data_IF_777092788645
#
_entry.id   IF_777092788645
#
_cell.length_a   1.000
_cell.length_b   1.000
_cell.length_c   1.000
_cell.angle_alpha   90.00
_cell.angle_beta   90.00
_cell.angle_gamma   90.00
#
_symmetry.space_group_name_H-M   'P 1'
#
loop_
_entity.id
_entity.type
_entity.pdbx_description
1 polymer ?
#
# COMPACT_ATOMS: atom_id res chain seq x y z
N UNK A 1 32.22 9.71 31.07
CA UNK A 1 32.62 9.07 30.14
C UNK A 1 31.45 8.31 29.27
N UNK A 2 31.80 8.26 28.01
CA UNK A 2 30.62 7.56 26.84
C UNK A 2 30.88 6.35 27.03
N UNK A 3 30.19 5.49 26.70
CA UNK A 3 30.15 3.80 25.41
C UNK A 3 29.11 3.72 25.48
N UNK A 4 28.29 4.71 24.05
CA UNK A 4 27.49 3.60 23.28
C UNK A 4 27.83 1.99 22.53
N UNK A 5 27.19 1.07 22.78
CA UNK A 5 27.52 0.38 21.74
C UNK A 5 26.68 0.50 21.07
N UNK A 6 27.14 0.68 19.48
CA UNK A 6 26.76 0.27 18.28
C UNK A 6 26.86 -0.92 18.00
N UNK A 7 25.31 -1.43 17.97
CA UNK A 7 25.22 -2.76 17.07
C UNK A 7 25.00 -2.03 15.84
N UNK A 8 25.77 -1.85 14.80
CA UNK A 8 25.77 -1.92 13.03
C UNK A 8 25.51 -3.60 13.02
N UNK A 9 24.47 -3.67 12.90
CA UNK A 9 24.21 -5.04 11.79
C UNK A 9 24.33 -4.99 10.71
N UNK A 10 25.29 -5.28 9.85
CA UNK A 10 25.58 -5.05 8.99
C UNK A 10 24.98 -6.85 8.29
N UNK A 11 24.01 -6.84 7.64
CA UNK A 11 23.59 -7.73 7.12
C UNK A 11 24.25 -8.24 5.60
N UNK A 12 25.24 -8.67 6.02
CA UNK A 12 26.24 -9.29 4.59
C UNK A 12 27.01 -10.52 4.91
N UNK A 13 26.50 -11.26 4.03
CA UNK A 13 26.61 -12.93 3.85
C UNK A 13 25.68 -13.81 4.74
N UNK A 14 24.86 -14.55 3.57
CA UNK A 14 25.23 -16.09 3.57
C UNK A 14 24.91 -16.52 2.34
N UNK A 15 25.86 -17.06 1.34
CA UNK A 15 25.94 -17.85 0.39
C UNK A 15 25.63 -19.44 1.02
N UNK A 16 25.10 -20.48 0.12
CA UNK A 16 24.82 -21.56 1.08
C UNK A 16 25.37 -22.03 2.13
N UNK A 17 24.01 -22.29 2.86
CA UNK A 17 23.74 -23.41 3.44
C UNK A 17 22.26 -23.72 3.01
N UNK A 18 21.31 -24.93 3.63
CA UNK A 18 20.55 -25.37 3.24
C UNK A 18 19.56 -24.11 3.60
N UNK A 19 18.63 -24.14 2.16
CA UNK A 19 18.39 -22.93 1.93
C UNK A 19 16.72 -22.42 2.95
N UNK A 20 15.77 -23.91 3.43
CA UNK A 20 14.94 -23.66 4.44
C UNK A 20 15.39 -23.23 5.67
N UNK A 21 16.69 -24.17 6.40
CA UNK A 21 17.42 -23.37 7.47
C UNK A 21 18.32 -21.82 7.58
N UNK A 22 18.69 -21.61 6.57
CA UNK A 22 18.90 -20.49 6.29
C UNK A 22 17.83 -19.46 6.98
N UNK A 23 16.99 -19.67 6.00
CA UNK A 23 15.83 -18.83 5.90
C UNK A 23 14.93 -18.55 7.61
N UNK A 24 14.83 -19.89 8.07
CA UNK A 24 14.23 -19.71 9.58
C UNK A 24 15.22 -19.07 10.28
N UNK A 25 16.83 -19.61 10.02
CA UNK A 25 17.63 -18.52 10.96
C UNK A 25 17.01 -16.91 11.01
N UNK A 26 17.45 -16.70 9.74
CA UNK A 26 16.95 -15.31 9.19
C UNK A 26 16.18 -14.48 9.44
N UNK A 27 14.54 -15.31 9.39
CA UNK A 27 13.67 -14.87 10.47
C UNK A 27 13.30 -14.58 11.86
N UNK A 28 13.92 -15.55 12.05
CA UNK A 28 14.38 -15.75 13.62
C UNK A 28 15.26 -14.57 14.01
N UNK A 29 16.26 -13.53 13.05
CA UNK A 29 16.66 -12.86 13.54
C UNK A 29 15.88 -11.70 13.57
N UNK A 30 15.05 -11.72 12.34
CA UNK A 30 14.14 -10.37 11.99
C UNK A 30 13.24 -10.46 12.92
N UNK A 31 13.00 -11.41 13.56
CA UNK A 31 11.65 -11.33 14.53
C UNK A 31 12.16 -10.10 15.89
N UNK A 32 13.46 -10.18 16.27
CA UNK A 32 13.92 -9.20 17.10
C UNK A 32 14.67 -7.78 17.09
N UNK A 33 13.23 -7.81 15.26
CA UNK A 33 14.00 -5.69 15.44
C UNK A 33 12.46 -5.64 14.91
N UNK A 34 12.53 -4.21 14.69
CA UNK A 34 11.13 -3.57 14.36
C UNK A 34 11.52 -3.89 12.41
N UNK A 35 10.50 -4.00 12.16
CA UNK A 35 10.43 -4.25 10.50
C UNK A 35 11.02 -3.13 9.69
N UNK A 36 12.11 -3.49 8.99
CA UNK A 36 12.92 -2.07 8.01
C UNK A 36 11.88 -2.10 6.80
N UNK A 37 11.17 -0.25 6.73
CA UNK A 37 10.71 -0.46 5.36
C UNK A 37 11.18 0.60 5.10
N UNK A 38 11.16 1.21 3.80
CA UNK A 38 11.58 2.16 3.08
C UNK A 38 10.92 3.74 4.25
N UNK A 39 11.32 4.64 3.92
CA UNK A 39 10.73 6.02 4.62
C UNK A 39 9.61 5.89 4.21
N UNK A 40 8.97 6.76 5.14
CA UNK A 40 7.31 7.21 4.16
C UNK A 40 7.19 7.96 3.53
N UNK A 41 6.32 7.68 2.63
CA UNK A 41 5.80 8.32 1.44
C UNK A 41 5.32 7.34 0.55
N UNK A 42 4.77 8.18 -0.75
CA UNK A 42 4.46 7.75 -1.70
C UNK A 42 5.31 6.52 -2.77
N UNK A 43 5.27 5.36 -3.32
CA UNK A 43 6.15 5.04 -4.01
C UNK A 43 5.28 4.10 -5.13
N UNK A 44 5.80 3.83 -6.45
CA UNK A 44 5.36 3.10 -7.80
C UNK A 44 5.55 1.76 -7.47
N UNK A 45 5.28 0.87 -7.25
CA UNK A 45 5.04 -0.71 -7.41
C UNK A 45 5.62 -1.12 -8.36
N UNK A 46 6.35 -2.32 -8.46
CA UNK A 46 6.06 -2.87 -9.32
C UNK A 46 6.30 -4.20 -9.34
N UNK A 47 5.64 -5.02 -9.85
CA UNK A 47 5.43 -6.87 -9.42
C UNK A 47 6.73 -7.33 -10.58
N UNK A 48 7.29 -8.04 -9.88
CA UNK A 48 8.54 -8.88 -10.11
C UNK A 48 8.36 -10.27 -10.65
N UNK A 49 8.83 -10.85 -11.77
CA UNK A 49 8.96 -12.32 -11.81
C UNK A 49 10.61 -12.09 -11.69
N UNK A 50 10.64 -14.03 -11.53
CA UNK A 50 12.20 -14.98 -11.05
C UNK A 50 11.93 -15.86 -12.44
N UNK A 51 13.25 -16.41 -12.64
CA UNK A 51 12.78 -17.94 -13.29
C UNK A 51 12.98 -18.75 -12.26
N UNK A 52 14.30 -18.26 -11.28
CA UNK A 52 14.45 -19.29 -10.09
C UNK A 52 14.98 -18.99 -9.27
N UNK A 53 15.05 -19.46 -8.56
CA UNK A 53 15.78 -18.62 -6.80
C UNK A 53 17.35 -18.04 -6.82
N UNK A 54 18.10 -18.97 -8.38
CA UNK A 54 18.99 -18.45 -8.38
C UNK A 54 19.37 -17.42 -9.59
N UNK A 55 18.20 -16.59 -10.21
CA UNK A 55 17.92 -15.85 -11.46
C UNK A 55 17.88 -14.35 -10.45
N UNK A 56 18.04 -13.32 -11.31
CA UNK A 56 17.87 -11.74 -11.37
C UNK A 56 16.09 -11.74 -11.09
N UNK A 57 15.80 -10.68 -9.92
CA UNK A 57 14.31 -10.40 -10.43
C UNK A 57 14.28 -9.16 -11.12
N UNK A 58 13.14 -9.41 -12.19
CA UNK A 58 12.85 -8.11 -13.59
C UNK A 58 11.52 -7.81 -13.07
N UNK A 59 11.49 -6.52 -13.00
CA UNK A 59 10.20 -5.84 -13.22
C UNK A 59 9.45 -6.13 -14.24
N UNK A 60 8.13 -6.86 -13.94
CA UNK A 60 6.88 -7.28 -15.42
C UNK A 60 6.13 -5.96 -15.71
N UNK A 61 6.63 -5.14 -17.28
CA UNK A 61 6.14 -4.32 -17.37
C UNK A 61 4.49 -4.79 -17.66
N UNK A 62 3.21 -3.52 -17.37
CA UNK A 62 2.19 -3.57 -17.18
C UNK A 62 1.52 -3.92 -15.99
N UNK A 63 2.56 -3.93 -14.91
CA UNK A 63 1.87 -4.58 -13.47
C UNK A 63 2.70 -3.83 -12.73
N UNK A 64 2.75 -2.77 -12.99
CA UNK A 64 3.12 -1.38 -12.21
C UNK A 64 1.15 -0.87 -11.18
N UNK A 65 1.97 -0.55 -9.81
CA UNK A 65 0.95 0.05 -9.29
C UNK A 65 1.38 0.99 -7.88
N UNK A 66 0.88 1.08 -6.96
CA UNK A 66 0.85 2.35 -5.91
C UNK A 66 1.41 1.60 -4.54
N UNK A 67 2.46 1.97 -4.07
CA UNK A 67 2.24 2.04 -2.16
C UNK A 67 2.88 2.79 -1.52
N UNK A 68 1.95 3.15 -0.51
CA UNK A 68 2.04 4.19 0.41
C UNK A 68 2.35 3.48 1.96
N UNK A 69 3.71 3.79 2.46
CA UNK A 69 4.92 3.56 3.28
C UNK A 69 3.99 5.28 4.50
N UNK A 70 3.33 4.61 5.30
CA UNK A 70 2.74 5.69 6.48
C UNK A 70 4.14 5.86 7.42
N UNK A 71 3.51 7.21 8.26
CA UNK A 71 4.82 7.65 9.05
C UNK A 71 4.98 6.53 10.52
N UNK A 72 5.72 6.42 10.96
CA UNK A 72 5.98 5.46 12.01
C UNK A 72 5.21 6.03 13.45
N UNK A 73 4.34 5.04 13.88
CA UNK A 73 3.66 5.49 14.94
C UNK A 73 4.32 5.13 16.41
N UNK A 74 3.92 5.51 17.33
CA UNK A 74 4.36 5.05 18.94
C UNK A 74 4.33 3.37 19.23
N UNK A 75 3.02 2.69 18.39
CA UNK A 75 2.94 1.36 18.25
C UNK A 75 2.99 0.36 17.21
N UNK A 76 2.92 1.00 16.20
CA UNK A 76 3.20 0.43 14.54
C UNK A 76 3.23 1.20 13.89
N UNK A 77 3.92 0.53 12.63
CA UNK A 77 3.76 1.29 11.23
C UNK A 77 3.16 0.58 10.66
N UNK A 78 2.56 1.05 9.79
CA UNK A 78 1.73 0.35 8.60
C UNK A 78 2.05 0.98 7.31
N UNK A 79 2.12 -0.23 5.92
CA UNK A 79 1.82 0.26 4.63
C UNK A 79 0.85 -0.35 3.77
N UNK A 80 0.70 -0.18 2.42
CA UNK A 80 -0.24 -0.74 1.19
C UNK A 80 0.47 -1.05 0.10
N UNK A 81 -0.07 -1.73 -0.52
CA UNK A 81 0.66 -1.97 -2.34
C UNK A 81 -0.77 -2.59 -2.89
N UNK A 82 -0.99 -1.49 -3.68
CA UNK A 82 -2.00 -1.87 -4.36
C UNK A 82 -1.41 -1.92 -5.79
N UNK A 83 -2.21 -2.82 -6.93
CA UNK A 83 -1.82 -2.93 -8.19
C UNK A 83 -3.07 -3.43 -8.79
N UNK A 84 -3.83 -2.36 -10.07
CA UNK A 84 -4.88 -2.87 -10.96
C UNK A 84 -4.29 -3.18 -12.10
N UNK A 85 -5.01 -4.05 -12.57
CA UNK A 85 -4.19 -4.60 -13.83
C UNK A 85 -5.80 -4.82 -15.06
N UNK A 86 -5.99 -4.34 -15.60
CA UNK A 86 -7.26 -4.04 -16.68
C UNK A 86 -6.32 -5.38 -17.71
N UNK A 87 -6.76 -6.11 -18.06
CA UNK A 87 -6.45 -7.07 -18.96
C UNK A 87 -7.75 -7.67 -20.27
N UNK A 88 -8.45 -6.34 -20.56
CA UNK A 88 -9.51 -5.83 -21.50
C UNK A 88 -10.91 -6.83 -21.32
N UNK A 89 -11.00 -7.83 -20.67
CA UNK A 89 -12.30 -8.43 -20.18
C UNK A 89 -12.24 -8.31 -18.82
N UNK A 90 -11.13 -8.36 -17.97
CA UNK A 90 -11.83 -9.06 -16.58
C UNK A 90 -10.83 -8.36 -15.80
N UNK A 91 -10.54 -6.87 -14.95
CA UNK A 91 -9.61 -6.62 -14.52
C UNK A 91 -9.23 -7.95 -12.95
N UNK A 92 -7.73 -7.51 -12.88
CA UNK A 92 -7.25 -8.12 -11.75
C UNK A 92 -6.99 -7.14 -10.51
N UNK A 93 -7.68 -7.25 -9.43
CA UNK A 93 -7.36 -6.13 -8.74
C UNK A 93 -6.69 -6.56 -7.33
N UNK A 94 -5.82 -5.97 -6.46
CA UNK A 94 -4.89 -7.04 -5.52
C UNK A 94 -4.99 -5.63 -4.57
N UNK A 95 -4.68 -5.90 -2.68
CA UNK A 95 -4.14 -5.25 -2.13
C UNK A 95 -3.25 -5.72 -1.12
N UNK A 96 -2.10 -5.44 -0.45
CA UNK A 96 -1.29 -5.93 0.30
C UNK A 96 -1.44 -4.86 1.44
N UNK A 97 -2.10 -4.73 2.66
CA UNK A 97 -2.04 -3.80 3.92
C UNK A 97 -0.82 -5.15 5.00
N UNK A 98 -0.24 -3.69 5.33
CA UNK A 98 0.73 -4.41 6.15
C UNK A 98 1.08 -3.81 7.68
N UNK A 99 0.84 -4.26 8.82
CA UNK A 99 1.31 -3.97 10.01
C UNK A 99 2.40 -4.66 10.68
N UNK A 100 3.18 -3.51 11.31
CA UNK A 100 4.47 -3.50 11.96
C UNK A 100 4.95 -2.77 13.44
N UNK A 101 4.93 -4.02 13.96
CA UNK A 101 4.91 -3.70 15.38
C UNK A 101 6.19 -2.44 15.88
N UNK A 102 5.99 -1.42 16.55
CA UNK A 102 7.42 -1.15 16.89
C UNK A 102 7.97 -1.07 18.62
N UNK A 103 7.22 -2.36 18.98
CA UNK A 103 7.39 -2.35 20.55
C UNK A 103 7.06 -4.17 20.45
N UNK A 104 8.37 -4.58 21.20
CA UNK A 104 7.80 -5.73 21.78
C UNK A 104 6.67 -6.68 21.96
N UNK A 105 5.91 -7.65 21.87
CA UNK A 105 5.36 -8.70 22.70
C UNK A 105 6.40 -9.29 23.47
N UNK A 106 4.84 -9.88 24.46
CA UNK A 106 5.47 -10.56 25.68
C UNK A 106 7.00 -11.53 25.41
N UNK A 107 7.17 -11.94 24.01
CA UNK A 107 8.24 -13.34 23.35
C UNK A 107 9.14 -12.38 23.06
N UNK A 108 9.00 -11.48 23.24
CA UNK A 108 10.57 -10.73 22.85
C UNK A 108 10.43 -10.38 21.14
N UNK A 109 9.24 -10.48 20.76
CA UNK A 109 9.30 -10.57 19.14
C UNK A 109 8.27 -9.40 18.64
N UNK A 110 8.79 -9.05 17.54
CA UNK A 110 8.22 -7.10 16.82
C UNK A 110 7.13 -8.33 16.20
N UNK A 111 6.18 -7.90 15.99
CA UNK A 111 4.80 -8.81 15.30
C UNK A 111 4.58 -7.94 14.07
N UNK A 112 5.09 -8.52 12.95
CA UNK A 112 4.30 -8.34 11.57
C UNK A 112 3.15 -9.38 11.13
N UNK A 113 2.34 -8.39 10.19
CA UNK A 113 0.89 -9.13 9.77
C UNK A 113 0.96 -8.54 8.37
N UNK A 114 0.65 -9.18 7.02
CA UNK A 114 0.77 -8.65 5.63
C UNK A 114 -0.23 -9.92 5.19
N UNK A 115 -1.76 -8.55 4.85
CA UNK A 115 -2.41 -9.24 4.46
C UNK A 115 -3.07 -9.05 3.24
N UNK A 116 -3.37 -9.85 2.14
CA UNK A 116 -3.54 -9.62 0.58
C UNK A 116 -5.12 -9.60 0.14
N UNK A 117 -5.66 -9.04 -0.39
CA UNK A 117 -7.05 -9.45 -0.83
C UNK A 117 -6.79 -8.71 -2.46
N UNK A 118 -7.25 -10.04 -2.93
CA UNK A 118 -7.02 -10.00 -4.60
C UNK A 118 -8.42 -10.60 -5.03
N UNK A 119 -8.78 -9.85 -6.11
CA UNK A 119 -10.10 -9.85 -6.69
C UNK A 119 -9.90 -10.22 -8.46
N UNK A 120 -11.01 -11.38 -8.73
CA UNK A 120 -10.95 -11.04 -10.67
C UNK A 120 -12.34 -11.24 -11.32
N UNK A 121 -13.35 -10.31 -11.30
CA UNK A 121 -14.86 -10.39 -11.33
C UNK A 121 -14.65 -10.79 -10.22
N UNK A 122 -16.34 -12.09 -9.86
CA UNK A 122 -16.30 -12.71 -8.78
C UNK A 122 -16.00 -12.97 -7.83
N UNK A 123 -14.36 -13.50 -8.12
CA UNK A 123 -13.64 -14.01 -7.72
C UNK A 123 -13.13 -13.13 -6.46
N UNK A 124 -13.01 -13.52 -5.42
CA UNK A 124 -12.34 -12.70 -4.29
C UNK A 124 -11.14 -13.32 -3.83
N UNK A 125 -10.03 -13.39 -3.37
CA UNK A 125 -9.23 -14.64 -2.32
C UNK A 125 -8.36 -13.67 -1.46
N UNK A 126 -8.35 -14.14 0.18
CA UNK A 126 -8.19 -13.36 1.31
C UNK A 126 -6.84 -14.04 1.65
N UNK A 127 -5.57 -13.75 1.62
CA UNK A 127 -4.77 -14.20 2.84
C UNK A 127 -3.99 -13.57 3.83
N UNK A 128 -3.35 -14.09 4.83
CA UNK A 128 -2.94 -13.28 6.03
C UNK A 128 -1.63 -14.26 6.45
N UNK A 129 -0.52 -13.35 7.01
CA UNK A 129 0.87 -14.12 6.98
C UNK A 129 1.67 -12.87 8.19
N UNK A 130 2.44 -13.63 8.68
CA UNK A 130 2.96 -13.00 9.59
C UNK A 130 4.46 -13.23 10.06
N UNK A 131 4.84 -13.69 8.64
CA UNK A 131 6.28 -13.64 8.87
C UNK A 131 6.95 -12.23 8.60
N UNK A 132 8.40 -12.00 9.49
CA UNK A 132 9.04 -10.99 9.75
C UNK A 132 9.72 -10.23 9.00
N UNK A 133 10.62 -11.71 8.20
CA UNK A 133 11.84 -11.48 6.72
C UNK A 133 11.11 -11.09 5.36
N UNK A 134 9.96 -9.57 5.41
CA UNK A 134 9.60 -9.56 4.55
C UNK A 134 10.13 -8.48 3.31
N UNK A 135 11.30 -7.70 3.92
CA UNK A 135 11.76 -6.00 3.40
C UNK A 135 12.80 -6.36 2.93
N UNK A 136 13.63 -6.27 1.95
CA UNK A 136 15.06 -6.24 1.34
C UNK A 136 15.54 -5.42 1.38
N UNK A 137 16.60 -4.26 1.05
CA UNK A 137 17.08 -3.06 1.06
C UNK A 137 17.66 -3.38 0.13
N UNK A 138 18.01 -2.65 -1.12
CA UNK A 138 19.36 -2.51 -1.96
C UNK A 138 19.52 -3.82 -3.28
N UNK A 139 18.36 -4.32 -2.82
CA UNK A 139 18.17 -5.84 -3.45
C UNK A 139 18.04 -5.21 -5.18
N UNK A 140 19.35 -5.90 -5.80
CA UNK A 140 19.33 -5.83 -7.51
C UNK A 140 18.05 -6.68 -8.09
N UNK A 141 17.70 -5.66 -9.09
CA UNK A 141 16.24 -5.97 -9.58
C UNK A 141 16.52 -5.60 -11.44
N UNK A 142 15.79 -5.96 -12.36
CA UNK A 142 16.05 -5.93 -13.82
C UNK A 142 14.73 -5.21 -13.67
N UNK A 143 15.18 -3.88 -13.99
CA UNK A 143 13.78 -2.40 -14.74
C UNK A 143 13.27 -2.85 -16.02
N UNK A 144 12.71 -2.37 -16.30
CA UNK A 144 11.46 -2.50 -17.76
C UNK A 144 12.14 -1.99 -18.67
N UNK A 145 13.00 -1.26 -18.92
CA UNK A 145 14.24 -1.39 -20.14
C UNK A 145 15.51 -2.22 -20.23
N UNK A 146 15.54 -3.49 -19.05
CA UNK A 146 16.53 -4.37 -19.27
C UNK A 146 17.84 -3.75 -18.09
N UNK A 147 17.44 -2.87 -17.74
CA UNK A 147 19.09 -2.17 -16.59
C UNK A 147 19.12 -2.80 -14.93
N UNK A 148 20.29 -3.07 -14.89
CA UNK A 148 20.08 -3.21 -13.28
C UNK A 148 20.06 -2.33 -12.35
N UNK A 149 18.90 -2.29 -11.22
CA UNK A 149 19.03 -1.00 -10.64
C UNK A 149 18.97 -2.06 -9.39
N UNK A 150 19.03 -1.23 -7.94
CA UNK A 150 19.07 -0.69 -6.65
C UNK A 150 17.65 -0.48 -6.14
N UNK A 151 17.34 -1.48 -5.67
CA UNK A 151 15.28 -0.90 -4.95
C UNK A 151 15.46 -1.68 -3.68
N UNK A 152 14.59 -1.28 -2.50
CA UNK A 152 13.50 -1.86 -1.91
C UNK A 152 12.74 -2.70 -2.79
N UNK A 153 12.62 -4.23 -1.70
CA UNK A 153 12.00 -4.63 -2.62
C UNK A 153 11.14 -5.53 -1.04
N UNK A 154 9.61 -6.23 -1.20
CA UNK A 154 8.90 -6.49 -0.68
C UNK A 154 8.78 -8.32 -1.22
N UNK A 155 8.92 -8.98 -0.11
CA UNK A 155 8.21 -11.00 -0.36
C UNK A 155 6.85 -10.86 0.05
N UNK A 156 6.10 -11.01 -0.63
CA UNK A 156 4.53 -11.36 -0.58
C UNK A 156 3.94 -12.76 -0.44
N UNK A 157 5.09 -13.56 -1.28
CA UNK A 157 4.76 -15.12 -1.76
C UNK A 157 4.28 -15.99 -0.52
N UNK A 158 4.30 -15.45 0.82
CA UNK A 158 3.71 -15.89 1.71
C UNK A 158 2.01 -15.53 1.31
N UNK A 159 1.73 -14.69 1.45
CA UNK A 159 0.18 -14.37 0.91
C UNK A 159 -0.25 -14.76 -0.48
N UNK A 160 0.34 -15.82 -1.33
CA UNK A 160 0.15 -17.16 -2.37
C UNK A 160 0.14 -16.07 -3.22
N UNK A 161 0.67 -16.34 -4.88
CA UNK A 161 0.50 -15.77 -5.75
C UNK A 161 -0.51 -16.85 -6.89
N UNK A 162 -1.84 -17.51 -6.49
CA UNK A 162 -2.88 -17.39 -7.13
C UNK A 162 -3.74 -17.57 -6.27
N UNK A 163 -5.23 -17.73 -7.20
CA UNK A 163 -6.79 -17.99 -6.32
C UNK A 163 -6.42 -19.55 -5.90
N UNK A 164 -6.88 -19.49 -4.23
CA UNK A 164 -6.80 -20.67 -4.13
C UNK A 164 -8.50 -21.71 -4.10
N UNK A 165 -9.43 -20.76 -5.09
CA UNK A 165 -10.61 -21.56 -5.19
C UNK A 165 -11.51 -20.96 -6.26
N UNK A 166 -11.46 -21.57 -7.18
CA UNK A 166 -12.01 -23.27 -7.44
C UNK A 166 -10.86 -23.50 -7.74
N UNK A 167 -9.56 -23.42 -8.09
CA UNK A 167 -8.53 -23.64 -8.68
C UNK A 167 -7.22 -22.97 -8.37
N UNK A 168 -6.36 -23.49 -7.49
CA UNK A 168 -5.27 -23.06 -6.86
C UNK A 168 -4.25 -23.24 -8.75
N UNK A 169 -4.97 -23.19 -9.86
CA UNK A 169 -3.88 -23.58 -11.02
C UNK A 169 -3.97 -21.60 -11.34
N UNK A 170 -4.98 -21.12 -11.14
CA UNK A 170 -4.90 -19.80 -11.95
C UNK A 170 -4.30 -18.91 -10.77
N UNK A 171 -2.95 -18.24 -11.61
CA UNK A 171 -2.12 -17.08 -11.14
C UNK A 171 -3.12 -15.49 -10.79
N UNK A 172 -2.62 -15.04 -9.63
CA UNK A 172 -3.06 -13.46 -9.62
C UNK A 172 -2.43 -12.56 -10.68
N UNK A 173 -1.48 -12.90 -11.17
CA UNK A 173 -0.99 -12.00 -11.97
C UNK A 173 0.31 -12.96 -12.89
N UNK A 174 0.13 -12.91 -14.04
CA UNK A 174 1.06 -14.21 -14.97
C UNK A 174 2.84 -13.77 -14.52
N UNK A 175 3.62 -14.77 -14.41
CA UNK A 175 5.27 -14.52 -14.09
C UNK A 175 5.19 -13.73 -12.71
N UNK A 176 4.29 -13.35 -11.91
CA UNK A 176 4.27 -12.91 -10.77
C UNK A 176 4.73 -13.58 -9.93
N UNK A 177 6.17 -13.28 -9.46
CA UNK A 177 7.12 -13.98 -8.52
C UNK A 177 6.60 -13.86 -7.04
N UNK A 178 5.85 -13.13 -6.57
CA UNK A 178 4.74 -12.84 -5.34
C UNK A 178 6.14 -11.84 -4.44
N UNK A 179 6.52 -10.77 -5.53
CA UNK A 179 8.09 -10.08 -4.99
C UNK A 179 7.50 -8.69 -5.79
N UNK A 180 7.81 -7.62 -5.22
CA UNK A 180 7.26 -6.49 -5.24
C UNK A 180 8.30 -4.99 -5.03
N UNK A 181 9.08 -4.57 -6.32
CA UNK A 181 9.65 -3.30 -6.27
C UNK A 181 9.06 -2.29 -5.58
N UNK A 182 10.14 -1.05 -4.76
CA UNK A 182 9.45 0.08 -4.63
C UNK A 182 10.40 1.04 -4.89
N UNK A 183 9.42 2.21 -5.97
CA UNK A 183 10.62 3.35 -6.69
C UNK A 183 10.13 4.94 -5.57
N UNK A 184 10.69 5.83 -5.02
CA UNK A 184 9.89 6.62 -4.35
C UNK A 184 9.61 7.62 -5.51
N UNK A 185 8.49 8.01 -4.93
CA UNK A 185 7.63 8.94 -6.00
C UNK A 185 7.98 10.61 -5.33
N UNK A 186 7.83 11.16 -6.57
CA UNK A 186 8.43 12.96 -6.31
C UNK A 186 6.63 13.16 -5.88
N UNK A 187 6.50 13.90 -4.67
CA UNK A 187 4.96 14.31 -4.37
C UNK A 187 5.09 15.64 -4.51
N UNK A 188 4.24 16.47 -4.36
CA UNK A 188 4.37 17.82 -4.36
C UNK A 188 3.08 18.55 -2.93
N UNK A 189 3.28 19.92 -2.69
CA UNK A 189 2.37 20.40 -2.05
C UNK A 189 1.20 20.11 -2.70
N UNK A 190 -0.33 19.82 -1.94
CA UNK A 190 -1.01 20.14 -2.25
C UNK A 190 -1.61 21.62 -2.39
N UNK A 191 -2.69 21.63 -3.44
CA UNK A 191 -2.99 22.91 -4.04
C UNK A 191 -4.66 23.14 -3.42
N UNK A 192 -5.15 24.02 -3.36
CA UNK A 192 -6.56 23.96 -3.61
C UNK A 192 -7.23 23.81 -4.96
N UNK A 193 -7.76 22.81 -5.17
CA UNK A 193 -8.32 21.89 -6.24
C UNK A 193 -9.35 21.01 -5.98
N UNK A 194 -9.95 20.40 -7.39
CA UNK A 194 -11.22 19.61 -7.74
C UNK A 194 -10.97 18.50 -7.94
N UNK A 195 -10.90 17.13 -7.66
CA UNK A 195 -10.24 16.27 -7.96
C UNK A 195 -11.30 14.87 -8.09
N UNK A 196 -11.63 13.86 -9.11
CA UNK A 196 -12.67 13.05 -9.39
C UNK A 196 -11.87 11.11 -9.38
N UNK A 197 -12.22 10.48 -9.07
CA UNK A 197 -12.00 9.23 -9.44
C UNK A 197 -12.85 8.76 -10.42
N UNK A 198 -12.23 8.67 -11.55
CA UNK A 198 -12.31 8.66 -13.08
C UNK A 198 -13.13 7.36 -13.39
N UNK A 199 -13.75 5.96 -12.59
CA UNK A 199 -14.34 5.06 -12.66
C UNK A 199 -15.91 5.59 -12.55
N UNK A 200 -15.69 6.34 -10.84
CA UNK A 200 -16.81 6.90 -9.87
C UNK A 200 -17.70 8.04 -10.65
N UNK A 201 -17.34 9.11 -11.57
CA UNK A 201 -17.27 9.89 -11.35
C UNK A 201 -18.87 10.40 -12.18
N UNK A 202 -19.84 11.33 -11.56
CA UNK A 202 -21.15 11.74 -11.56
C UNK A 202 -22.42 10.74 -11.18
N UNK A 203 -21.63 9.32 -10.62
CA UNK A 203 -22.90 8.57 -10.35
C UNK A 203 -22.90 8.53 -8.99
N UNK A 204 -24.24 8.60 -8.77
CA UNK A 204 -24.93 9.14 -7.39
C UNK A 204 -24.63 7.45 -6.52
N UNK A 205 -24.26 6.65 -6.73
CA UNK A 205 -24.32 5.43 -6.47
C UNK A 205 -22.74 5.02 -5.90
N UNK A 206 -22.06 5.72 -6.90
CA UNK A 206 -20.65 5.53 -6.56
C UNK A 206 -20.07 5.23 -5.23
N UNK A 207 -18.79 4.48 -4.86
CA UNK A 207 -18.51 4.93 -3.48
C UNK A 207 -17.88 6.28 -3.38
N UNK A 208 -16.70 6.37 -4.40
CA UNK A 208 -16.20 7.83 -4.16
C UNK A 208 -16.63 9.08 -5.18
N UNK A 209 -17.14 10.14 -4.30
CA UNK A 209 -17.50 11.27 -5.65
C UNK A 209 -16.25 12.04 -5.81
N UNK A 210 -16.90 13.39 -5.85
CA UNK A 210 -16.30 14.51 -5.85
C UNK A 210 -14.90 14.87 -4.54
N UNK A 211 -13.70 14.61 -4.97
CA UNK A 211 -12.70 15.25 -3.71
C UNK A 211 -12.15 16.52 -3.72
N UNK A 212 -12.52 17.37 -3.10
CA UNK A 212 -12.20 18.84 -3.11
C UNK A 212 -11.03 19.03 -1.98
N UNK A 213 -10.00 19.45 -2.72
CA UNK A 213 -8.15 20.40 -1.45
C UNK A 213 -8.74 21.86 -1.62
N UNK A 214 -8.52 22.42 -0.54
CA UNK A 214 -8.50 23.81 0.34
C UNK A 214 -7.34 23.66 0.52
N UNK A 215 -6.18 24.32 0.10
CA UNK A 215 -4.98 24.76 0.67
C UNK A 215 -4.62 26.86 1.22
N UNK A 216 -5.32 26.47 2.32
CA UNK A 216 -5.19 28.01 2.54
C UNK A 216 -3.71 28.96 3.99
N UNK A 217 -2.21 28.53 2.89
CA UNK A 217 -1.49 29.39 3.58
C UNK A 217 -0.35 28.09 4.41
N UNK A 218 -1.14 26.77 4.06
CA UNK A 218 -0.35 25.50 4.59
C UNK A 218 -1.39 24.92 5.54
N UNK A 219 -2.80 25.81 5.81
CA UNK A 219 -3.45 24.89 6.52
C UNK A 219 -4.67 24.24 5.44
N UNK A 220 -4.68 22.43 5.67
CA UNK A 220 -5.07 22.04 4.75
C UNK A 220 -7.04 21.44 5.00
N UNK A 221 -7.52 21.33 4.18
CA UNK A 221 -8.94 20.71 4.40
C UNK A 221 -8.94 19.89 3.22
N UNK A 222 -9.38 18.21 3.01
CA UNK A 222 -9.70 17.56 2.06
C UNK A 222 -10.93 17.09 2.63
N UNK A 223 -12.42 17.34 1.64
CA UNK A 223 -13.79 17.07 1.77
C UNK A 223 -13.13 15.67 0.84
N UNK A 224 -13.98 14.69 1.00
CA UNK A 224 -14.41 13.34 0.10
C UNK A 224 -15.51 13.40 -0.13
N UNK A 225 -16.22 12.85 -0.88
CA UNK A 225 -17.45 12.94 -1.11
C UNK A 225 -18.09 11.04 -1.13
N UNK A 226 -18.56 10.54 -0.58
CA UNK A 226 -19.18 9.52 -0.56
C UNK A 226 -20.93 9.13 -0.99
N UNK A 227 -21.18 9.06 -2.28
CA UNK A 227 -22.41 9.20 -2.80
C UNK A 227 -23.25 8.25 -2.07
N UNK A 228 -22.92 7.11 -2.26
CA UNK A 228 -23.51 5.85 -2.11
C UNK A 228 -23.81 6.06 -0.56
N UNK A 229 -22.80 6.20 0.75
CA UNK A 229 -23.07 6.36 2.03
C UNK A 229 -24.42 7.82 2.18
N UNK A 230 -24.00 8.72 1.67
CA UNK A 230 -24.91 9.91 1.77
C UNK A 230 -24.35 11.06 2.38
N UNK A 231 -23.21 11.31 2.52
CA UNK A 231 -22.47 12.11 2.98
C UNK A 231 -20.95 12.85 2.61
N UNK A 232 -20.43 13.78 3.19
CA UNK A 232 -18.75 14.18 2.57
C UNK A 232 -17.54 13.73 4.13
N UNK A 233 -16.59 13.04 3.99
CA UNK A 233 -15.91 12.75 4.82
C UNK A 233 -15.27 14.16 4.88
N UNK A 234 -14.53 15.07 5.73
CA UNK A 234 -13.86 16.22 6.54
C UNK A 234 -12.00 15.91 6.59
N UNK A 235 -11.31 15.70 5.96
CA UNK A 235 -9.83 15.74 6.51
C UNK A 235 -9.20 17.08 6.53
N UNK A 236 -9.30 17.61 7.82
CA UNK A 236 -8.45 18.38 8.57
C UNK A 236 -7.20 18.11 8.80
N UNK A 237 -5.40 19.23 8.55
CA UNK A 237 -4.44 19.07 8.53
C UNK A 237 -3.49 20.25 8.24
N UNK A 238 -2.11 19.85 7.92
CA UNK A 238 -1.40 20.94 7.50
C UNK A 238 -0.83 20.15 6.43
N UNK A 239 -0.31 21.45 5.42
CA UNK A 239 0.09 20.64 4.32
C UNK A 239 1.82 20.43 4.36
N UNK A 240 2.27 19.22 4.20
CA UNK A 240 3.74 18.63 3.98
C UNK A 240 4.59 19.94 3.57
N UNK A 241 5.19 20.96 4.32
CA UNK A 241 6.28 21.47 3.56
C UNK A 241 7.89 21.03 2.80
N UNK A 242 8.05 19.74 3.37
CA UNK A 242 8.79 18.98 2.34
C UNK A 242 8.62 18.02 1.66
N UNK A 243 7.42 18.28 0.74
CA UNK A 243 6.68 17.30 -0.10
C UNK A 243 6.96 15.84 0.34
N UNK A 244 6.15 15.50 1.31
CA UNK A 244 5.68 13.98 1.76
C UNK A 244 4.18 13.94 2.35
N UNK A 245 4.17 13.08 2.91
CA UNK A 245 2.44 12.80 2.90
C UNK A 245 2.13 13.80 3.89
N UNK A 246 0.90 14.38 3.89
CA UNK A 246 0.01 15.22 4.54
C UNK A 246 -0.89 14.75 5.55
N UNK A 247 -0.72 14.66 6.82
CA UNK A 247 -1.13 14.23 8.07
C UNK A 247 -3.03 14.70 7.95
N UNK A 248 -4.01 14.13 7.69
CA UNK A 248 -5.62 14.30 8.30
C UNK A 248 -5.87 13.45 9.41
N UNK A 249 -6.62 14.73 9.86
CA UNK A 249 -7.98 13.94 11.17
C UNK A 249 -8.83 14.00 10.34
N UNK A 250 -9.52 13.16 9.74
CA UNK A 250 -11.07 13.08 9.38
C UNK A 250 -12.51 12.99 10.37
N UNK A 251 -13.31 13.76 10.07
CA UNK A 251 -14.66 13.86 10.78
C UNK A 251 -15.58 13.58 9.92
N UNK A 252 -16.96 12.82 10.54
CA UNK A 252 -18.29 13.40 9.45
C UNK A 252 -18.76 11.59 9.30
N UNK A 253 -18.15 10.65 9.81
CA UNK A 253 -18.24 9.20 9.89
C UNK A 253 -19.76 8.94 10.71
N UNK A 254 -20.36 9.73 11.50
CA UNK A 254 -21.90 9.79 11.99
C UNK A 254 -22.79 10.16 11.42
N UNK A 255 -22.36 10.90 10.10
CA UNK A 255 -23.20 11.41 9.24
C UNK A 255 -23.52 10.75 8.19
N UNK A 256 -22.67 9.51 8.09
CA UNK A 256 -22.38 8.46 6.83
C UNK A 256 -22.80 7.44 7.21
N UNK A 257 -23.66 6.31 6.14
CA UNK A 257 -24.07 4.78 6.10
C UNK A 257 -23.21 4.60 4.91
N UNK A 258 -22.40 3.99 5.92
CA UNK A 258 -21.19 2.76 5.05
C UNK A 258 -22.06 1.23 5.25
N UNK A 259 -22.32 0.99 3.97
CA UNK A 259 -23.18 -0.43 4.00
C UNK A 259 -22.16 -1.00 3.20
N UNK A 260 -22.41 -2.29 2.47
CA UNK A 260 -22.17 -3.29 1.31
C UNK A 260 -23.22 -3.00 0.91
N UNK A 261 -22.66 -3.42 -1.18
CA UNK A 261 -23.56 -3.27 -1.85
C UNK A 261 -22.97 -4.63 -2.95
N UNK A 262 -24.08 -4.50 -3.54
CA UNK A 262 -24.12 -5.79 -4.69
C UNK A 262 -22.94 -5.21 -5.62
N UNK A 263 -23.22 -3.68 -6.27
CA UNK A 263 -22.82 -3.17 -6.98
C UNK A 263 -21.20 -2.61 -7.03
N UNK A 264 -20.51 -2.61 -5.51
CA UNK A 264 -19.32 -2.66 -5.42
C UNK A 264 -18.33 -3.99 -5.85
N UNK A 265 -17.14 -3.80 -5.96
CA UNK A 265 -16.51 -4.96 -5.97
C UNK A 265 -15.98 -5.41 -4.55
N UNK A 266 -15.85 -6.81 -4.36
CA UNK A 266 -15.39 -7.38 -2.89
C UNK A 266 -14.52 -6.38 -2.17
N UNK A 267 -13.29 -5.62 -3.09
CA UNK A 267 -12.62 -4.79 -2.40
C UNK A 267 -13.35 -3.47 -1.76
N UNK A 268 -14.14 -2.52 -2.45
CA UNK A 268 -14.84 -1.70 -2.35
C UNK A 268 -15.39 -2.22 -0.99
N UNK A 269 -16.53 -3.10 -0.71
CA UNK A 269 -17.19 -3.91 0.10
C UNK A 269 -16.19 -4.22 1.20
N UNK A 270 -15.19 -4.53 1.27
CA UNK A 270 -14.35 -3.92 2.50
C UNK A 270 -13.87 -3.13 2.89
N UNK A 271 -14.06 -2.29 2.21
CA UNK A 271 -13.22 -0.60 2.64
C UNK A 271 -14.83 0.34 3.16
N UNK A 272 -15.85 -0.29 2.30
CA UNK A 272 -17.24 0.36 3.00
C UNK A 272 -17.38 -0.06 4.74
N UNK A 273 -17.15 -1.60 4.67
CA UNK A 273 -17.49 -2.47 5.93
C UNK A 273 -16.35 -1.60 6.72
N UNK A 274 -15.04 -0.97 6.45
CA UNK A 274 -13.88 -1.12 7.36
C UNK A 274 -14.53 1.04 7.93
N UNK A 275 -14.93 1.52 6.67
CA UNK A 275 -15.57 2.39 7.00
C UNK A 275 -16.55 3.10 7.86
N UNK A 276 -17.38 2.20 7.95
CA UNK A 276 -18.42 1.95 9.02
C UNK A 276 -18.13 1.67 10.24
N UNK A 277 -17.08 1.14 10.55
CA UNK A 277 -16.28 1.37 12.06
C UNK A 277 -15.42 2.28 12.27
N UNK A 278 -15.49 3.08 11.61
CA UNK A 278 -14.37 4.35 11.95
C UNK A 278 -15.41 5.40 12.00
N UNK A 279 -14.68 6.50 13.11
CA UNK A 279 -14.60 7.08 14.09
C UNK A 279 -14.17 8.43 13.42
N UNK A 280 -14.49 9.89 14.23
CA UNK A 280 -14.04 10.88 13.89
C UNK A 280 -12.75 11.29 14.55
N UNK A 281 -12.13 11.60 14.41
CA UNK A 281 -10.46 11.74 14.90
C UNK A 281 -9.46 10.80 13.79
N UNK A 282 -9.90 9.66 12.82
CA UNK A 282 -9.25 8.95 12.03
C UNK A 282 -8.35 9.37 11.41
N UNK A 283 -7.01 8.85 11.55
CA UNK A 283 -5.72 9.53 10.86
C UNK A 283 -5.95 9.13 9.27
N UNK A 284 -5.96 9.79 8.56
CA UNK A 284 -5.68 9.76 6.76
C UNK A 284 -4.75 10.52 6.38
N UNK A 285 -3.61 10.43 5.64
CA UNK A 285 -1.94 10.80 4.83
C UNK A 285 -2.67 10.70 3.47
N UNK A 286 -2.47 12.09 2.95
CA UNK A 286 -2.46 12.52 1.46
C UNK A 286 -1.25 12.96 1.32
N UNK A 287 -1.14 13.07 -0.21
CA UNK A 287 -0.55 13.45 -1.23
C UNK A 287 -0.63 13.81 -2.65
N UNK A 288 -0.54 14.92 -2.83
CA UNK A 288 -0.48 14.78 -4.72
C UNK A 288 0.66 14.62 -5.01
N UNK A 289 1.22 13.95 -6.25
CA UNK A 289 1.75 13.67 -7.39
C UNK A 289 1.74 13.66 -9.02
N UNK A 290 2.65 13.69 -9.93
CA UNK A 290 2.45 13.37 -11.22
C UNK A 290 2.67 11.74 -10.95
N UNK A 291 1.87 11.20 -12.06
CA UNK A 291 1.84 9.79 -12.53
C UNK A 291 2.52 9.99 -13.82
N UNK A 292 3.80 8.61 -13.40
CA UNK A 292 4.95 8.75 -14.25
C UNK A 292 4.63 8.39 -15.86
N UNK A 293 3.61 7.90 -16.26
CA UNK A 293 3.19 7.53 -17.70
C UNK A 293 2.55 8.37 -18.15
N UNK A 294 1.15 8.93 -17.74
CA UNK A 294 0.28 10.02 -18.01
C UNK A 294 0.41 11.31 -18.05
N UNK A 295 1.95 11.71 -17.45
CA UNK A 295 1.94 13.27 -16.75
C UNK A 295 0.93 13.81 -15.78
N UNK A 296 -0.30 13.30 -15.92
CA UNK A 296 -1.23 13.79 -15.09
C UNK A 296 -1.14 14.02 -13.44
N UNK A 297 -1.59 15.27 -12.87
CA UNK A 297 -1.28 15.27 -11.43
C UNK A 297 -2.32 14.39 -10.97
N UNK A 298 -2.47 13.78 -9.72
CA UNK A 298 -2.87 13.41 -8.92
C UNK A 298 -3.43 13.47 -7.48
N UNK A 299 -4.32 13.39 -6.94
CA UNK A 299 -4.55 13.24 -5.11
C UNK A 299 -4.70 11.75 -5.08
N UNK A 300 -3.99 11.36 -3.91
CA UNK A 300 -4.05 10.21 -2.68
C UNK A 300 -4.06 10.01 -1.86
N UNK A 301 -5.16 9.71 -1.17
CA UNK A 301 -5.46 9.48 -0.07
C UNK A 301 -5.30 8.17 0.66
N UNK A 302 -4.59 7.55 1.48
CA UNK A 302 -4.81 6.85 2.50
C UNK A 302 -4.92 6.43 3.54
N UNK A 303 -5.84 5.66 3.90
CA UNK A 303 -6.49 5.59 5.42
C UNK A 303 -5.90 4.19 6.47
N UNK A 304 -4.43 4.56 6.83
CA UNK A 304 -4.08 3.30 7.28
C UNK A 304 -4.81 2.20 8.47
N UNK A 305 -5.48 2.58 8.72
CA UNK A 305 -6.38 1.67 9.71
C UNK A 305 -7.81 0.96 8.59
N UNK A 306 -8.01 1.47 8.00
CA UNK A 306 -9.08 1.32 7.05
C UNK A 306 -9.12 0.17 5.96
N UNK A 307 -8.25 -1.45 6.37
CA UNK A 307 -8.43 -2.17 5.34
C UNK A 307 -7.62 -2.42 4.46
N UNK A 308 -6.88 -0.61 4.19
CA UNK A 308 -6.24 -0.90 2.87
C UNK A 308 -6.65 0.24 1.89
N UNK A 309 -7.80 1.34 2.60
CA UNK A 309 -8.41 2.02 1.25
C UNK A 309 -8.12 3.33 1.46
N UNK A 310 -7.98 2.96 -0.12
CA UNK A 310 -7.03 4.82 -0.42
C UNK A 310 -7.65 4.91 -1.67
N UNK A 311 -7.93 6.07 -1.68
CA UNK A 311 -8.55 6.83 -2.55
C UNK A 311 -7.29 7.64 -4.02
N UNK A 312 -7.59 7.63 -5.22
CA UNK A 312 -6.86 7.80 -6.11
C UNK A 312 -7.59 8.83 -6.89
N UNK A 313 -7.55 10.10 -7.23
CA UNK A 313 -8.65 11.01 -7.94
C UNK A 313 -7.36 11.47 -8.98
N UNK A 314 -8.23 12.21 -10.04
CA UNK A 314 -7.40 13.06 -10.84
C UNK A 314 -7.72 14.44 -10.99
N UNK A 315 -6.86 15.57 -11.04
CA UNK A 315 -7.24 16.68 -11.04
C UNK A 315 -7.84 17.21 -12.22
N UNK A 316 -9.03 17.91 -11.88
CA UNK A 316 -10.14 18.38 -12.89
C UNK A 316 -9.59 19.71 -13.30
N UNK A 317 -9.92 19.67 -14.62
CA UNK A 317 -9.67 21.08 -15.65
C UNK A 317 -9.99 22.40 -14.98
#
# INVERSE_FOLDING_TARGET
MRMHHKAMLAIACTAALSACDSEKAANSIAKRAALPLPDAGLYEASLLSRDNDKASFKMIKGLEGMALIYPKADREQRWGVWVDKDAGKVATNSQWSGKAAQKENKDGIYPVLLERTSERGNKVDSQSNDHNLITFRDQTVIDVNGKEVKRWTFDFTRTGTQFREPDQSTTLYPSWSGHVAVSKLATRAISSDSWSVADDEGFADAMVGQIKSTNNSGSLTVEMEFPSAGCTLTGKGKADQHNGLSKLTVSGFGKCRFKASSDFTPIENKWMLSLANARDGAPAYAAAFTIPNTKQTALVVGFPEQNGLVLMADKQP
#
